data_IF_642621128906
#
_entry.id   IF_642621128906
#
_cell.length_a   1.000
_cell.length_b   1.000
_cell.length_c   1.000
_cell.angle_alpha   90.00
_cell.angle_beta   90.00
_cell.angle_gamma   90.00
#
_symmetry.space_group_name_H-M   'P 1'
#
loop_
_entity.id
_entity.type
_entity.pdbx_description
1 polymer ?
#
# COMPACT_ATOMS: atom_id res chain seq x y z
N UNK A 1 -18.45 7.60 10.78
CA UNK A 1 -19.17 6.46 11.47
C UNK A 1 -19.12 7.29 13.31
N UNK A 2 -19.88 7.16 13.91
CA UNK A 2 -19.49 8.01 15.83
C UNK A 2 -18.73 6.81 16.28
N UNK A 3 -18.52 5.35 16.21
CA UNK A 3 -18.21 4.37 17.06
C UNK A 3 -16.79 4.89 17.15
N UNK A 4 -16.39 4.18 18.20
CA UNK A 4 -14.77 4.47 18.35
C UNK A 4 -14.08 2.84 17.28
N UNK A 5 -12.60 3.04 17.07
CA UNK A 5 -11.93 2.09 16.76
C UNK A 5 -11.20 1.18 17.76
N UNK A 6 -11.49 0.02 17.43
CA UNK A 6 -11.25 -1.02 18.26
C UNK A 6 -9.49 -1.39 18.06
N UNK A 7 -8.61 -1.29 19.08
CA UNK A 7 -7.29 -1.18 18.52
C UNK A 7 -7.19 -2.77 18.27
N UNK A 8 -6.04 -2.57 16.91
CA UNK A 8 -5.35 -4.24 16.51
C UNK A 8 -4.66 -4.93 17.64
N UNK A 9 -5.08 -5.93 17.52
CA UNK A 9 -4.71 -7.23 18.26
C UNK A 9 -3.30 -7.47 17.55
N UNK A 10 -1.95 -7.23 18.43
CA UNK A 10 -0.88 -7.55 17.69
C UNK A 10 0.28 -7.89 18.39
N UNK A 11 -0.26 -8.96 19.78
CA UNK A 11 0.66 -9.19 20.49
C UNK A 11 0.47 -10.64 19.87
N UNK A 12 1.86 -11.72 20.37
CA UNK A 12 1.99 -13.08 19.85
C UNK A 12 3.40 -13.32 20.70
N UNK A 13 3.04 -14.46 20.80
CA UNK A 13 4.24 -15.37 21.87
C UNK A 13 5.33 -16.28 20.78
N UNK A 14 5.85 -15.41 21.54
CA UNK A 14 7.68 -15.55 20.58
C UNK A 14 8.39 -17.16 21.03
N UNK A 15 8.68 -17.98 20.61
CA UNK A 15 9.77 -19.30 20.85
C UNK A 15 11.06 -18.77 21.22
N UNK A 16 11.24 -18.87 22.50
CA UNK A 16 12.75 -18.36 22.83
C UNK A 16 13.37 -19.39 22.34
N UNK A 17 13.40 -20.69 21.92
CA UNK A 17 14.43 -21.54 21.66
C UNK A 17 15.23 -21.75 20.14
N UNK A 18 14.66 -20.32 19.48
CA UNK A 18 15.32 -20.49 17.95
C UNK A 18 15.23 -18.87 17.26
N UNK A 19 16.05 -18.72 16.36
CA UNK A 19 15.35 -17.27 16.05
C UNK A 19 15.67 -17.35 14.39
N UNK A 20 15.47 -16.12 13.99
CA UNK A 20 14.88 -15.88 12.27
C UNK A 20 16.66 -16.09 11.54
N UNK A 21 17.18 -15.19 12.52
CA UNK A 21 18.89 -15.14 11.56
C UNK A 21 19.69 -16.82 12.47
N UNK A 22 19.35 -17.39 12.66
CA UNK A 22 19.87 -18.56 13.16
C UNK A 22 19.85 -19.18 11.68
N UNK A 23 18.36 -19.42 10.83
CA UNK A 23 17.96 -19.80 9.99
C UNK A 23 17.61 -19.22 8.60
N UNK A 24 17.73 -18.26 8.77
CA UNK A 24 17.78 -17.37 7.26
C UNK A 24 18.63 -16.20 7.28
N UNK A 25 19.76 -15.46 5.91
CA UNK A 25 19.76 -14.70 5.85
C UNK A 25 19.31 -13.29 4.97
N UNK A 26 19.07 -12.56 5.63
CA UNK A 26 18.58 -11.15 4.82
C UNK A 26 19.20 -10.28 4.39
N UNK A 27 19.40 -9.31 3.44
CA UNK A 27 19.93 -8.80 2.47
C UNK A 27 19.43 -7.53 1.77
N UNK A 28 18.89 -6.62 1.82
CA UNK A 28 19.03 -5.45 0.98
C UNK A 28 20.23 -4.51 0.27
N UNK A 29 20.19 -4.91 -1.11
CA UNK A 29 21.15 -4.72 -1.83
C UNK A 29 20.70 -3.16 -2.66
N UNK A 30 19.41 -3.16 -2.86
CA UNK A 30 19.04 -1.63 -3.71
C UNK A 30 18.29 -1.29 -2.42
N UNK A 31 18.60 -0.37 -1.44
CA UNK A 31 18.22 0.74 -0.44
C UNK A 31 17.23 2.05 -0.86
N UNK A 32 17.26 2.24 -2.01
CA UNK A 32 16.80 3.15 -2.82
C UNK A 32 15.46 2.86 -3.15
N UNK A 33 15.60 1.35 -3.86
CA UNK A 33 13.79 0.88 -4.11
C UNK A 33 13.25 -0.31 -3.27
N UNK A 34 14.21 -0.77 -1.95
CA UNK A 34 13.22 -1.22 -0.97
C UNK A 34 13.71 -0.34 0.21
N UNK A 35 13.04 0.77 0.61
CA UNK A 35 13.60 1.65 1.96
C UNK A 35 13.57 0.49 3.30
N UNK A 36 13.03 0.11 3.28
CA UNK A 36 12.28 -1.03 4.55
C UNK A 36 11.77 -2.32 4.38
N UNK A 37 12.34 -2.95 4.78
CA UNK A 37 12.29 -5.00 4.74
C UNK A 37 12.13 -5.71 5.96
N UNK A 38 11.08 -5.95 6.20
CA UNK A 38 10.82 -6.63 7.55
C UNK A 38 10.53 -8.49 7.40
N UNK A 39 10.94 -9.17 7.72
CA UNK A 39 10.90 -10.27 7.84
C UNK A 39 11.32 -11.50 8.99
N UNK A 40 10.21 -12.17 8.68
CA UNK A 40 9.89 -13.06 10.14
C UNK A 40 9.81 -14.28 10.25
N UNK A 41 10.47 -15.61 10.81
CA UNK A 41 10.59 -16.76 10.37
C UNK A 41 9.62 -17.49 11.40
N UNK A 42 8.95 -18.63 11.07
CA UNK A 42 8.03 -19.06 11.53
C UNK A 42 8.10 -20.87 10.72
N UNK A 43 8.27 -21.87 12.03
CA UNK A 43 8.22 -23.31 11.94
C UNK A 43 7.12 -23.91 12.39
N UNK A 44 7.44 -25.43 12.18
CA UNK A 44 6.66 -26.48 12.71
C UNK A 44 4.95 -25.95 11.94
N UNK A 45 4.59 -25.25 11.10
CA UNK A 45 3.43 -24.89 10.48
C UNK A 45 2.31 -26.15 9.91
N UNK A 46 1.33 -26.30 10.30
CA UNK A 46 0.13 -26.86 9.97
C UNK A 46 -0.56 -26.29 8.91
N UNK A 47 -0.07 -26.16 7.32
CA UNK A 47 -0.72 -25.86 6.23
C UNK A 47 -2.15 -26.55 5.74
N UNK A 48 -3.30 -25.78 6.67
CA UNK A 48 -4.96 -26.42 6.65
C UNK A 48 -5.77 -25.02 6.10
N UNK A 49 -6.91 -25.35 5.92
CA UNK A 49 -8.14 -24.44 5.43
C UNK A 49 -8.30 -23.48 6.36
N UNK A 50 -8.41 -22.38 6.46
CA UNK A 50 -8.56 -21.37 6.97
C UNK A 50 -9.89 -21.38 7.78
N UNK A 51 -10.07 -20.94 8.88
CA UNK A 51 -11.27 -21.01 9.53
C UNK A 51 -12.38 -20.09 9.17
N UNK A 52 -13.31 -20.22 9.38
CA UNK A 52 -14.65 -20.00 8.47
C UNK A 52 -14.71 -18.40 8.82
N UNK A 53 -14.38 -17.71 10.12
CA UNK A 53 -14.51 -16.37 9.79
C UNK A 53 -13.68 -15.82 9.10
N UNK A 54 -12.70 -16.03 8.42
CA UNK A 54 -11.34 -15.69 8.04
C UNK A 54 -11.80 -16.10 6.49
N UNK A 55 -12.07 -17.03 5.87
CA UNK A 55 -12.80 -17.38 4.99
C UNK A 55 -14.01 -16.63 4.35
N UNK A 56 -14.34 -16.31 5.50
CA UNK A 56 -16.24 -15.53 5.16
C UNK A 56 -15.95 -14.00 4.52
N UNK A 57 -14.71 -13.45 5.78
CA UNK A 57 -13.92 -11.86 5.58
C UNK A 57 -13.49 -12.01 4.04
N UNK A 58 -12.56 -12.44 3.60
CA UNK A 58 -12.13 -12.77 2.38
C UNK A 58 -13.02 -12.91 1.24
N UNK A 59 -13.57 -13.38 1.36
CA UNK A 59 -15.30 -13.76 0.83
C UNK A 59 -16.06 -12.35 0.44
N UNK A 60 -16.06 -12.13 0.96
CA UNK A 60 -16.62 -10.72 1.33
C UNK A 60 -16.25 -9.86 0.20
N UNK A 61 -14.91 -10.20 0.53
CA UNK A 61 -13.92 -9.00 -0.24
C UNK A 61 -13.08 -9.18 -1.73
N UNK A 62 -14.23 -10.63 -2.09
CA UNK A 62 -13.70 -10.83 -3.03
C UNK A 62 -13.00 -11.88 -3.73
N UNK A 63 -11.95 -12.10 -2.64
CA UNK A 63 -10.56 -13.06 -2.51
C UNK A 63 -11.39 -14.41 -2.18
N UNK A 64 -10.70 -15.48 -2.55
CA UNK A 64 -10.93 -16.92 -2.79
C UNK A 64 -9.97 -17.30 -1.91
N UNK A 65 -10.50 -17.86 -0.82
CA UNK A 65 -9.65 -18.55 0.39
C UNK A 65 -8.74 -19.63 -0.19
N UNK A 66 -7.55 -19.89 0.25
CA UNK A 66 -5.95 -20.67 -0.20
C UNK A 66 -5.84 -21.70 0.24
N UNK A 67 -5.25 -21.80 1.86
CA UNK A 67 -5.03 -22.17 2.78
C UNK A 67 -4.58 -21.18 4.11
N UNK A 68 -4.59 -21.48 5.57
CA UNK A 68 -4.33 -20.13 6.22
C UNK A 68 -3.43 -19.36 6.18
N UNK A 69 -2.05 -19.93 5.89
CA UNK A 69 -1.12 -18.91 5.51
C UNK A 69 -1.13 -17.69 4.53
N UNK A 70 -1.64 -18.50 3.86
CA UNK A 70 -1.82 -16.96 2.19
C UNK A 70 -3.12 -16.83 2.69
N UNK A 71 -4.01 -16.67 3.13
CA UNK A 71 -5.58 -15.94 4.09
C UNK A 71 -4.71 -15.45 4.71
N UNK A 72 -4.24 -15.44 5.85
CA UNK A 72 -3.36 -14.53 6.69
C UNK A 72 -2.72 -13.16 6.05
N UNK A 73 -1.81 -13.72 4.51
CA UNK A 73 -1.30 -12.10 4.13
C UNK A 73 -2.15 -11.68 3.49
N UNK A 74 -3.03 -12.67 2.61
CA UNK A 74 -4.26 -11.42 1.78
C UNK A 74 -5.12 -10.66 3.19
N UNK A 75 -5.31 -11.14 3.66
CA UNK A 75 -6.21 -10.71 5.04
C UNK A 75 -5.80 -9.26 5.81
N UNK A 76 -4.41 -9.58 6.16
CA UNK A 76 -3.71 -8.45 6.22
C UNK A 76 -3.29 -7.21 5.01
N UNK A 77 -3.55 -7.66 4.36
CA UNK A 77 -3.09 -7.23 3.25
C UNK A 77 -4.99 -5.91 2.83
N UNK A 78 -5.68 -6.54 3.52
CA UNK A 78 -7.26 -5.41 3.54
C UNK A 78 -7.41 -5.41 4.28
N UNK A 79 -6.96 -5.64 6.24
CA UNK A 79 -7.23 -5.36 7.13
C UNK A 79 -6.66 -3.38 6.98
N UNK A 80 -5.07 -4.04 6.94
CA UNK A 80 -4.05 -2.54 6.88
C UNK A 80 -3.71 -1.68 5.11
N UNK A 81 -3.92 -2.55 4.56
CA UNK A 81 -3.41 -1.97 3.03
C UNK A 81 -1.99 -2.09 2.81
N UNK A 82 -1.43 -2.71 3.02
CA UNK A 82 -0.22 -3.70 3.33
C UNK A 82 0.44 -4.93 2.75
N UNK A 83 0.67 -5.30 1.49
CA UNK A 83 0.69 -5.83 1.12
C UNK A 83 1.93 -6.83 1.58
N UNK A 84 2.18 -8.39 1.88
CA UNK A 84 3.10 -9.18 2.55
C UNK A 84 2.74 -10.78 1.74
N UNK A 85 4.35 -11.14 1.52
CA UNK A 85 4.20 -12.50 1.17
C UNK A 85 4.88 -13.59 2.07
N UNK A 86 4.91 -14.58 1.98
CA UNK A 86 5.29 -15.95 2.42
C UNK A 86 6.25 -16.70 1.77
N UNK A 87 7.31 -16.62 2.15
CA UNK A 87 7.97 -17.73 0.90
C UNK A 87 8.15 -19.41 2.13
N UNK A 88 8.39 -19.92 0.99
CA UNK A 88 8.42 -21.68 1.61
C UNK A 88 9.99 -21.88 1.89
N UNK A 89 10.46 -22.22 3.16
CA UNK A 89 11.82 -21.87 3.17
C UNK A 89 13.21 -22.93 2.52
N UNK A 90 11.82 -23.95 2.26
CA UNK A 90 12.26 -25.58 1.63
C UNK A 90 12.99 -25.37 0.35
N UNK A 91 12.26 -24.20 -0.19
CA UNK A 91 12.42 -23.86 -1.78
C UNK A 91 13.25 -22.85 -1.83
N UNK A 92 14.04 -21.96 -0.72
CA UNK A 92 14.88 -20.88 -0.71
C UNK A 92 16.44 -21.68 -0.71
N UNK A 93 16.94 -21.78 -1.61
CA UNK A 93 18.80 -22.21 -1.71
C UNK A 93 19.46 -21.17 -0.86
N UNK A 94 20.38 -22.09 -0.52
CA UNK A 94 21.38 -21.41 0.99
C UNK A 94 20.13 -20.51 2.04
N UNK A 95 18.89 -20.46 2.39
CA UNK A 95 18.44 -19.84 3.18
C UNK A 95 18.75 -19.07 3.27
N UNK A 96 18.81 -18.13 1.81
CA UNK A 96 19.30 -16.52 1.73
C UNK A 96 18.55 -15.91 1.02
N UNK A 97 17.85 -14.29 1.17
CA UNK A 97 17.15 -13.82 1.19
C UNK A 97 18.28 -12.49 0.65
N UNK A 98 17.55 -12.09 -0.85
CA UNK A 98 18.65 -10.98 -1.24
C UNK A 98 17.55 -10.33 -1.92
N UNK A 99 16.99 -9.17 -1.68
CA UNK A 99 16.36 -7.96 -2.29
C UNK A 99 17.82 -6.68 -3.18
N UNK A 100 17.20 -7.41 -4.13
CA UNK A 100 18.10 -6.48 -5.04
C UNK A 100 18.01 -6.15 -6.84
N UNK A 101 18.62 -5.57 -7.38
CA UNK A 101 17.96 -5.51 -9.03
C UNK A 101 18.09 -6.87 -9.14
N UNK A 102 17.51 -7.14 -10.81
CA UNK A 102 17.83 -7.96 -11.54
C UNK A 102 18.68 -7.97 -12.42
N UNK A 103 19.31 -9.08 -12.91
CA UNK A 103 21.04 -9.28 -13.92
C UNK A 103 20.17 -8.86 -15.01
N UNK A 104 20.80 -8.33 -16.25
CA UNK A 104 20.28 -8.18 -17.92
C UNK A 104 19.93 -9.63 -18.12
N UNK A 105 18.94 -10.17 -18.85
CA UNK A 105 18.45 -11.33 -19.34
C UNK A 105 18.04 -12.25 -18.31
N UNK A 106 17.87 -11.98 -17.12
CA UNK A 106 17.64 -13.05 -15.92
C UNK A 106 16.63 -13.69 -16.14
N UNK A 107 16.04 -14.36 -15.71
CA UNK A 107 14.43 -15.38 -15.80
C UNK A 107 13.56 -15.11 -14.55
N UNK A 108 12.29 -15.56 -14.63
CA UNK A 108 11.55 -15.37 -13.46
C UNK A 108 10.12 -16.00 -14.02
N UNK A 109 9.62 -17.05 -13.57
CA UNK A 109 8.26 -17.77 -13.66
C UNK A 109 7.55 -17.81 -12.28
N UNK A 110 6.37 -16.53 -12.75
CA UNK A 110 5.22 -16.16 -11.38
C UNK A 110 4.31 -16.98 -11.24
N UNK A 111 3.98 -16.93 -9.99
CA UNK A 111 2.92 -17.79 -9.31
C UNK A 111 1.85 -18.35 -10.35
N UNK A 112 1.10 -17.14 -11.12
CA UNK A 112 0.08 -17.32 -12.37
C UNK A 112 1.18 -18.06 -13.71
N UNK A 113 2.46 -18.50 -13.59
CA UNK A 113 2.89 -19.73 -14.61
C UNK A 113 3.31 -19.01 -15.64
N UNK A 114 3.66 -17.61 -15.64
CA UNK A 114 4.03 -16.77 -16.57
C UNK A 114 5.46 -16.54 -16.83
N UNK A 115 6.16 -16.49 -17.46
CA UNK A 115 7.81 -16.57 -17.86
C UNK A 115 7.95 -14.65 -18.29
N UNK A 116 9.22 -14.52 -17.32
CA UNK A 116 9.75 -12.91 -17.63
C UNK A 116 10.87 -12.87 -18.24
N UNK A 117 11.51 -12.58 -18.87
CA UNK A 117 13.03 -11.81 -18.90
C UNK A 117 13.13 -10.59 -18.68
N UNK A 118 14.06 -10.45 -17.59
CA UNK A 118 14.38 -8.93 -16.41
C UNK A 118 15.16 -8.19 -17.22
N UNK A 119 15.57 -7.09 -16.50
CA UNK A 119 16.22 -6.07 -17.04
C UNK A 119 16.50 -5.58 -15.64
N UNK A 120 17.67 -5.10 -15.14
CA UNK A 120 18.87 -4.33 -14.26
C UNK A 120 17.47 -3.02 -13.53
N UNK A 121 16.39 -2.23 -14.27
CA UNK A 121 15.41 -1.97 -13.46
C UNK A 121 14.08 -2.46 -12.70
N UNK A 122 14.21 -3.47 -13.31
CA UNK A 122 13.04 -4.50 -11.99
C UNK A 122 13.96 -4.96 -10.59
N UNK A 123 13.47 -4.73 -10.17
CA UNK A 123 13.56 -5.00 -8.65
C UNK A 123 13.08 -6.05 -8.39
N UNK A 124 13.67 -7.40 -7.86
CA UNK A 124 13.17 -9.13 -7.56
C UNK A 124 13.94 -9.03 -5.78
N UNK A 125 13.07 -9.48 -5.51
CA UNK A 125 13.40 -10.48 -4.41
C UNK A 125 14.52 -11.93 -4.88
N UNK A 126 15.52 -12.00 -4.24
CA UNK A 126 16.30 -13.55 -5.06
C UNK A 126 16.61 -14.25 -3.52
N UNK A 127 17.40 -15.87 -4.57
CA UNK A 127 17.39 -16.74 -2.99
C UNK A 127 19.18 -16.73 -3.53
N UNK A 128 20.16 -17.15 -2.74
CA UNK A 128 21.52 -17.28 -3.33
C UNK A 128 21.96 -17.87 -4.19
N UNK A 129 20.67 -18.04 -4.99
CA UNK A 129 21.22 -18.60 -7.03
C UNK A 129 20.33 -17.53 -7.69
N UNK A 130 18.36 -17.71 -7.31
CA UNK A 130 17.73 -16.75 -8.68
C UNK A 130 16.86 -15.90 -8.44
N UNK A 131 16.11 -15.26 -8.66
CA UNK A 131 15.13 -14.04 -8.56
C UNK A 131 13.63 -15.92 -8.04
N UNK A 132 13.30 -15.43 -6.64
CA UNK A 132 11.86 -15.96 -6.05
C UNK A 132 10.91 -14.68 -5.89
N UNK A 133 10.61 -13.99 -6.27
CA UNK A 133 9.62 -12.85 -6.80
C UNK A 133 9.93 -11.87 -7.10
N UNK A 134 9.24 -11.11 -8.26
CA UNK A 134 9.06 -9.83 -8.30
C UNK A 134 8.67 -9.00 -7.67
N UNK A 135 9.35 -8.28 -6.97
CA UNK A 135 9.13 -7.54 -5.45
C UNK A 135 7.87 -6.15 -5.77
N UNK A 136 7.18 -6.69 -4.92
CA UNK A 136 5.92 -5.76 -4.99
C UNK A 136 4.74 -6.15 -6.01
N UNK A 137 5.35 -7.21 -7.00
CA UNK A 137 4.79 -7.25 -7.78
C UNK A 137 3.82 -8.84 -7.78
N UNK A 138 4.68 -9.91 -8.22
CA UNK A 138 3.83 -11.04 -7.77
C UNK A 138 5.71 -12.29 -7.37
N UNK A 139 4.77 -13.16 -6.41
CA UNK A 139 5.55 -14.33 -5.78
C UNK A 139 6.15 -14.98 -7.14
N UNK A 140 7.21 -15.41 -7.22
CA UNK A 140 8.02 -16.57 -8.13
C UNK A 140 7.25 -18.21 -7.90
N UNK A 141 6.84 -18.75 -9.33
CA UNK A 141 6.61 -20.38 -8.70
C UNK A 141 7.16 -21.01 -7.73
N UNK A 142 8.14 -21.28 -7.52
CA UNK A 142 9.31 -21.84 -7.11
C UNK A 142 9.81 -21.54 -5.79
N UNK A 143 8.81 -20.82 -5.25
CA UNK A 143 9.16 -20.05 -3.80
C UNK A 143 7.43 -20.06 -2.82
N UNK A 144 6.13 -20.69 -3.85
CA UNK A 144 5.10 -20.20 -3.17
C UNK A 144 4.82 -21.67 -1.86
N UNK A 145 3.74 -21.43 -1.19
CA UNK A 145 3.80 -22.52 0.07
C UNK A 145 2.48 -23.40 -0.71
N UNK A 146 2.94 -24.42 -0.23
CA UNK A 146 2.21 -26.05 -0.32
C UNK A 146 1.81 -26.64 0.46
N UNK A 147 0.97 -27.47 0.77
CA UNK A 147 0.23 -28.24 1.49
C UNK A 147 1.40 -28.93 2.88
N UNK A 148 2.97 -29.06 2.47
CA UNK A 148 4.04 -30.08 3.11
C UNK A 148 4.57 -28.69 3.60
N UNK A 149 4.59 -27.51 3.21
CA UNK A 149 5.03 -26.21 3.90
C UNK A 149 5.52 -26.28 5.61
N UNK A 150 6.65 -26.79 6.06
CA UNK A 150 6.69 -26.55 7.32
C UNK A 150 7.04 -25.34 7.85
N UNK A 151 7.77 -24.21 7.22
CA UNK A 151 8.95 -23.37 7.69
C UNK A 151 8.56 -22.36 6.55
N UNK A 152 8.60 -20.90 7.11
CA UNK A 152 7.77 -20.30 6.13
C UNK A 152 8.69 -18.90 6.82
N UNK A 153 9.36 -17.78 5.58
CA UNK A 153 9.66 -16.00 6.10
C UNK A 153 8.54 -15.87 5.61
N UNK A 154 7.44 -14.70 6.42
CA UNK A 154 7.02 -13.63 6.33
C UNK A 154 8.05 -12.73 5.87
N UNK A 155 7.33 -11.87 4.98
CA UNK A 155 7.74 -10.70 4.47
C UNK A 155 6.30 -9.57 4.61
N UNK A 156 7.05 -8.28 4.80
CA UNK A 156 6.56 -6.97 5.13
C UNK A 156 7.34 -6.54 4.55
N UNK A 157 7.37 -5.28 3.16
CA UNK A 157 8.34 -4.49 2.77
C UNK A 157 7.49 -2.85 2.34
N UNK A 158 8.76 -1.87 2.45
CA UNK A 158 8.26 -0.90 1.34
C UNK A 158 9.03 -1.03 0.30
N UNK A 159 8.46 -0.87 -0.58
CA UNK A 159 8.92 -0.87 -2.64
C UNK A 159 9.02 1.08 -2.72
N UNK A 160 9.70 0.98 -3.79
CA UNK A 160 9.60 2.75 -4.40
C UNK A 160 8.60 2.54 -5.48
N UNK A 161 7.70 2.84 -5.00
CA UNK A 161 6.01 3.58 -5.99
C UNK A 161 5.96 3.76 -7.60
N UNK A 162 7.64 4.44 -7.73
CA UNK A 162 7.76 4.24 -9.23
C UNK A 162 8.38 3.81 -10.12
N UNK A 163 9.19 2.88 -9.21
CA UNK A 163 10.07 1.35 -9.44
C UNK A 163 8.79 0.43 -9.81
N UNK A 164 7.87 0.25 -8.84
CA UNK A 164 6.45 -0.66 -8.86
C UNK A 164 5.78 -0.84 -10.09
N UNK A 165 5.34 0.80 -10.12
CA UNK A 165 4.34 0.85 -11.59
C UNK A 165 5.00 0.69 -12.74
N UNK A 166 6.36 1.26 -13.05
CA UNK A 166 7.10 1.05 -14.30
C UNK A 166 7.28 -0.52 -14.49
N UNK A 167 7.99 -1.58 -13.34
CA UNK A 167 7.81 -3.10 -13.60
C UNK A 167 6.77 -3.43 -13.87
N UNK A 168 5.77 -3.53 -13.12
CA UNK A 168 4.39 -4.08 -13.41
C UNK A 168 3.59 -3.32 -15.12
N UNK A 169 4.14 -1.90 -15.42
CA UNK A 169 3.25 -1.66 -16.51
C UNK A 169 4.19 -2.10 -18.15
N UNK A 170 5.29 -2.61 -17.38
CA UNK A 170 6.49 -3.00 -18.60
C UNK A 170 6.11 -4.75 -18.97
N UNK A 171 6.30 -5.63 -17.38
CA UNK A 171 5.79 -6.55 -17.67
C UNK A 171 4.14 -7.18 -18.20
N UNK A 172 3.48 -5.71 -18.16
CA UNK A 172 1.79 -6.31 -18.36
C UNK A 172 1.01 -6.80 -17.18
N UNK A 173 2.21 -6.94 -15.58
CA UNK A 173 1.92 -7.84 -14.65
C UNK A 173 0.91 -6.91 -14.21
N UNK A 174 -0.14 -7.40 -13.48
CA UNK A 174 -0.87 -6.45 -12.23
C UNK A 174 -1.75 -7.08 -10.93
N UNK A 175 -1.31 -7.32 -10.37
CA UNK A 175 -1.54 -8.04 -8.55
C UNK A 175 -2.54 -6.70 -7.80
N UNK A 176 -3.19 -7.43 -6.66
CA UNK A 176 -3.63 -6.37 -5.32
C UNK A 176 -2.37 -5.70 -4.83
N UNK A 177 -1.04 -6.46 -4.97
CA UNK A 177 -0.05 -6.20 -3.99
C UNK A 177 0.46 -4.80 -5.27
N UNK A 178 0.82 -4.74 -6.40
CA UNK A 178 1.06 -3.87 -7.40
C UNK A 178 0.29 -2.91 -7.15
N UNK A 179 -1.06 -2.95 -7.20
CA UNK A 179 -2.23 -1.54 -6.95
C UNK A 179 -1.95 -0.76 -6.05
N UNK A 180 -1.21 -1.37 -5.00
CA UNK A 180 -1.08 -0.45 -3.66
C UNK A 180 0.06 -0.19 -3.71
N UNK A 181 1.25 -0.97 -3.99
CA UNK A 181 2.69 -0.30 -3.92
C UNK A 181 2.58 0.61 -4.84
N UNK A 182 2.60 0.98 -6.27
CA UNK A 182 2.51 1.50 -7.44
C UNK A 182 1.54 3.04 -6.62
N UNK A 183 0.65 3.49 -5.66
CA UNK A 183 0.34 4.34 -5.13
C UNK A 183 0.61 5.10 -3.84
N UNK A 184 1.83 4.16 -3.41
CA UNK A 184 2.46 4.01 -2.22
C UNK A 184 1.89 3.44 -0.73
N UNK A 185 3.04 3.03 -0.46
CA UNK A 185 3.07 2.14 1.06
C UNK A 185 3.93 2.92 1.66
N UNK A 186 3.09 3.01 2.97
CA UNK A 186 4.14 3.74 4.32
C UNK A 186 5.19 2.75 5.12
N UNK A 187 6.51 3.48 5.51
CA UNK A 187 6.92 2.58 5.96
C UNK A 187 6.95 1.94 7.87
N UNK A 188 6.23 2.88 8.13
CA UNK A 188 5.58 2.19 9.65
C UNK A 188 4.70 0.93 9.69
N UNK A 189 3.70 1.30 8.48
CA UNK A 189 2.57 0.03 8.18
C UNK A 189 3.02 -1.59 8.45
N UNK A 190 4.64 -1.38 7.84
CA UNK A 190 5.01 -2.26 8.05
C UNK A 190 5.45 -3.58 8.98
N UNK A 191 5.94 -2.65 10.08
CA UNK A 191 6.40 -3.74 11.47
C UNK A 191 4.91 -3.84 11.77
N UNK A 192 4.06 -3.13 11.67
CA UNK A 192 2.17 -3.19 12.31
C UNK A 192 1.96 -4.89 11.70
N UNK A 193 2.41 -5.13 10.35
CA UNK A 193 1.52 -6.12 9.15
C UNK A 193 2.14 -7.37 9.74
N UNK A 194 3.39 -7.06 9.92
CA UNK A 194 4.42 -8.52 9.82
C UNK A 194 3.83 -8.91 11.50
N UNK A 195 3.53 -8.11 12.74
CA UNK A 195 3.27 -8.63 14.12
C UNK A 195 1.56 -8.84 13.91
N UNK A 196 0.90 -8.24 13.45
CA UNK A 196 -0.59 -9.09 12.87
C UNK A 196 -0.66 -10.41 12.28
N UNK A 197 -0.15 -10.07 11.15
CA UNK A 197 0.27 -12.21 10.72
C UNK A 197 0.42 -12.85 11.86
N UNK A 198 1.61 -12.84 12.69
CA UNK A 198 2.18 -13.33 13.54
C UNK A 198 1.02 -13.46 14.60
N UNK A 199 0.62 -12.61 15.04
CA UNK A 199 -0.60 -12.95 15.75
C UNK A 199 -2.09 -13.45 15.50
N UNK A 200 -2.04 -13.67 14.25
CA UNK A 200 -2.91 -14.25 13.64
C UNK A 200 -2.44 -15.86 13.59
N UNK A 201 -1.31 -16.14 13.54
CA UNK A 201 -0.32 -17.53 13.41
C UNK A 201 -0.53 -18.18 14.65
N UNK A 202 -0.39 -17.61 16.22
CA UNK A 202 -0.35 -17.09 17.23
C UNK A 202 -2.11 -17.85 17.58
N UNK A 203 -2.90 -17.26 17.09
CA UNK A 203 -4.09 -17.35 17.79
C UNK A 203 -4.68 -18.39 16.76
N UNK A 204 -4.43 -18.72 15.81
CA UNK A 204 -4.83 -19.79 14.80
C UNK A 204 -3.98 -21.10 15.45
N UNK A 205 -3.19 -20.98 16.42
CA UNK A 205 -2.18 -22.18 16.75
C UNK A 205 -1.51 -23.40 15.70
N UNK A 206 -1.22 -22.47 14.49
CA UNK A 206 -0.79 -23.37 12.90
C UNK A 206 0.80 -22.99 13.19
N UNK A 207 1.28 -22.19 13.50
CA UNK A 207 3.08 -22.64 13.86
C UNK A 207 3.33 -22.07 15.14
N UNK A 208 5.15 -21.89 14.77
CA UNK A 208 5.59 -21.89 16.11
C UNK A 208 6.64 -20.67 15.59
N UNK A 209 6.79 -19.46 16.13
CA UNK A 209 7.36 -17.93 15.97
C UNK A 209 8.64 -17.75 16.59
N UNK A 210 9.87 -17.75 15.80
CA UNK A 210 10.75 -16.91 16.22
C UNK A 210 11.08 -16.01 17.06
N UNK A 211 12.06 -15.93 18.26
CA UNK A 211 11.99 -14.69 18.88
C UNK A 211 12.25 -13.63 18.69
N UNK A 212 12.83 -13.22 17.17
CA UNK A 212 13.63 -12.53 16.51
C UNK A 212 13.06 -12.23 15.24
N UNK A 213 13.70 -10.55 14.60
CA UNK A 213 12.91 -10.26 13.34
C UNK A 213 14.17 -9.56 12.51
N UNK A 214 14.11 -9.72 10.90
CA UNK A 214 15.48 -8.78 10.96
C UNK A 214 14.25 -7.73 10.52
N UNK A 215 14.86 -6.68 10.61
CA UNK A 215 13.92 -5.13 10.00
C UNK A 215 15.13 -4.19 9.55
N UNK A 216 15.44 -4.13 8.15
CA UNK A 216 16.42 -3.35 7.35
C UNK A 216 15.59 -2.12 7.60
N UNK A 217 16.23 -1.14 7.39
CA UNK A 217 16.27 0.25 7.02
C UNK A 217 15.17 1.11 7.71
N UNK A 218 15.03 0.51 8.92
CA UNK A 218 14.13 1.23 9.87
C UNK A 218 14.03 2.08 9.89
N UNK A 219 14.60 3.72 9.19
CA UNK A 219 14.34 5.16 8.73
C UNK A 219 12.74 5.02 8.92
N UNK A 220 12.83 4.94 10.40
CA UNK A 220 11.26 5.51 10.61
C UNK A 220 10.95 7.06 10.04
N UNK A 221 10.05 7.05 9.26
CA UNK A 221 9.84 8.00 8.43
C UNK A 221 9.47 9.26 9.47
N UNK A 222 10.14 9.98 9.99
CA UNK A 222 10.05 10.96 10.73
C UNK A 222 8.74 12.03 10.81
N UNK A 223 7.45 11.59 11.13
CA UNK A 223 6.79 12.69 10.99
C UNK A 223 6.67 13.92 11.07
N UNK A 224 6.21 14.27 9.64
CA UNK A 224 5.92 15.75 8.87
C UNK A 224 5.60 16.86 10.07
N UNK A 225 6.20 17.50 10.49
CA UNK A 225 5.90 18.96 10.95
C UNK A 225 5.51 19.82 10.60
N UNK A 226 4.31 20.19 10.19
CA UNK A 226 3.37 20.95 9.68
C UNK A 226 3.20 22.50 10.09
N UNK A 227 3.69 23.82 10.19
CA UNK A 227 3.44 24.69 10.32
C UNK A 227 2.28 25.65 9.48
N UNK A 228 1.73 26.15 10.25
CA UNK A 228 0.49 26.66 9.55
C UNK A 228 -0.60 27.60 10.41
N UNK A 229 -1.22 28.39 9.66
CA UNK A 229 -2.39 29.53 10.72
C UNK A 229 -3.92 28.91 10.24
N UNK A 230 -5.16 28.81 11.06
CA UNK A 230 -6.45 28.70 10.90
C UNK A 230 -6.74 29.81 9.75
N UNK A 231 -5.90 30.73 9.58
CA UNK A 231 -6.42 32.19 8.39
C UNK A 231 -5.93 31.42 7.22
N UNK A 232 -4.53 30.65 6.81
CA UNK A 232 -4.08 30.35 5.86
C UNK A 232 -5.11 28.68 5.51
N UNK A 233 -5.17 28.34 6.39
CA UNK A 233 -6.20 27.28 5.60
C UNK A 233 -7.64 27.45 5.15
N UNK A 234 -8.46 28.41 6.07
CA UNK A 234 -9.21 29.06 5.83
C UNK A 234 -9.50 29.82 4.57
N UNK A 235 -8.12 30.83 3.86
CA UNK A 235 -7.92 31.11 2.43
C UNK A 235 -7.76 30.57 1.47
N UNK A 236 -7.36 29.57 1.59
CA UNK A 236 -7.26 28.48 0.71
C UNK A 236 -8.84 27.79 0.22
N UNK A 237 -9.39 26.80 1.48
CA UNK A 237 -10.74 26.85 1.34
C UNK A 237 -11.73 28.10 1.03
N UNK A 238 -11.53 29.32 0.52
CA UNK A 238 -12.44 30.17 0.76
C UNK A 238 -13.80 29.85 1.53
N UNK A 239 -13.41 29.58 2.65
CA UNK A 239 -14.55 29.55 3.64
C UNK A 239 -14.29 29.83 4.96
N UNK A 240 -15.07 30.02 6.18
CA UNK A 240 -14.41 30.05 7.77
C UNK A 240 -14.76 28.83 7.96
N UNK A 241 -13.92 28.41 8.61
CA UNK A 241 -13.97 26.82 9.52
C UNK A 241 -13.60 27.20 10.74
N UNK A 242 -14.20 27.18 11.72
CA UNK A 242 -13.84 27.37 13.43
C UNK A 242 -12.53 26.88 13.65
N UNK A 243 -11.64 27.54 14.50
CA UNK A 243 -10.73 26.74 14.57
C UNK A 243 -10.53 25.66 16.03
N UNK A 244 -11.68 25.39 16.54
CA UNK A 244 -12.06 24.22 17.67
C UNK A 244 -12.77 23.19 17.15
N UNK A 245 -12.91 23.46 15.07
CA UNK A 245 -13.65 21.86 14.47
C UNK A 245 -12.38 21.56 13.25
N UNK A 246 -11.50 22.97 13.11
CA UNK A 246 -9.74 22.43 12.46
C UNK A 246 -9.85 21.39 13.45
N UNK A 247 -9.09 22.04 14.37
CA UNK A 247 -8.19 20.90 15.85
C UNK A 247 -9.31 19.81 16.18
N UNK A 248 -10.25 19.88 16.37
CA UNK A 248 -11.49 18.37 16.01
C UNK A 248 -10.77 17.24 14.99
N UNK A 249 -11.10 17.96 14.08
CA UNK A 249 -11.12 17.16 12.45
C UNK A 249 -10.07 16.51 12.72
N UNK A 250 -8.59 17.71 12.72
CA UNK A 250 -7.87 16.66 12.82
C UNK A 250 -6.95 15.83 13.59
N UNK A 251 -7.23 15.88 14.90
CA UNK A 251 -7.34 15.00 16.12
C UNK A 251 -8.27 13.91 15.94
N UNK A 252 -9.01 14.11 15.35
CA UNK A 252 -9.72 12.66 14.99
C UNK A 252 -9.62 11.73 14.23
N UNK A 253 -8.37 12.70 13.20
CA UNK A 253 -7.53 11.92 11.90
C UNK A 253 -5.86 11.53 12.45
N UNK A 254 -6.03 11.53 13.75
CA UNK A 254 -4.69 11.40 14.35
C UNK A 254 -3.41 12.09 14.16
N UNK A 255 -4.10 13.36 14.09
CA UNK A 255 -2.96 14.30 13.38
C UNK A 255 -2.64 15.07 15.03
N UNK A 256 -1.52 15.56 15.65
CA UNK A 256 -1.08 15.63 16.75
C UNK A 256 -1.13 17.49 17.05
N UNK A 257 -2.12 18.28 17.31
CA UNK A 257 -2.41 19.53 16.77
C UNK A 257 -2.10 20.78 18.11
N UNK A 258 -1.15 21.34 17.95
CA UNK A 258 -0.13 22.46 19.00
C UNK A 258 -0.90 23.98 18.35
N UNK A 259 -2.00 24.40 18.63
CA UNK A 259 -2.76 25.98 18.62
C UNK A 259 -2.07 26.97 19.58
N UNK A 260 -1.53 28.04 18.47
CA UNK A 260 -0.89 29.64 19.50
C UNK A 260 -1.87 30.20 18.96
N UNK A 261 -2.98 31.18 19.34
CA UNK A 261 -3.32 32.06 19.19
C UNK A 261 -4.31 31.77 17.08
N UNK A 262 -3.68 32.16 16.35
CA UNK A 262 -3.82 31.77 15.00
C UNK A 262 -3.28 31.08 14.97
N UNK A 263 -2.17 30.21 15.23
CA UNK A 263 -0.86 29.80 14.56
C UNK A 263 -1.14 28.07 15.04
N UNK A 264 -0.97 27.31 14.14
CA UNK A 264 -1.00 25.88 14.45
C UNK A 264 0.33 25.03 14.11
N UNK A 265 0.79 24.04 14.78
CA UNK A 265 1.77 23.11 14.78
C UNK A 265 1.53 22.33 14.63
N UNK A 266 1.16 20.88 13.50
CA UNK A 266 0.66 19.58 13.26
C UNK A 266 1.66 18.76 12.74
N UNK A 267 1.20 17.94 13.62
CA UNK A 267 2.46 16.74 13.60
C UNK A 267 1.32 15.67 12.51
N UNK A 268 1.59 14.99 11.36
CA UNK A 268 1.26 14.19 10.79
C UNK A 268 0.84 12.21 11.15
N UNK A 269 0.94 11.87 11.78
CA UNK A 269 0.58 10.55 11.85
C UNK A 269 1.98 9.57 10.66
N UNK A 270 2.54 8.98 11.36
CA UNK A 270 3.65 8.27 10.26
C UNK A 270 3.05 7.40 9.31
N UNK A 271 1.87 7.02 9.30
CA UNK A 271 1.44 6.34 7.71
C UNK A 271 0.86 7.36 6.96
N UNK A 272 1.20 9.25 7.15
CA UNK A 272 0.33 9.42 6.11
C UNK A 272 1.33 10.23 5.73
N UNK A 273 2.52 9.52 4.68
CA UNK A 273 3.31 10.06 3.86
C UNK A 273 2.92 11.07 3.19
N UNK A 274 1.79 10.99 2.35
CA UNK A 274 1.09 12.03 1.49
C UNK A 274 0.86 13.51 1.39
N UNK A 275 0.98 13.64 3.72
CA UNK A 275 1.04 14.81 3.67
C UNK A 275 1.98 16.05 4.26
N UNK A 276 2.36 16.35 3.85
CA UNK A 276 3.76 17.47 3.84
C UNK A 276 3.54 19.24 3.75
N UNK A 277 2.33 19.23 3.56
CA UNK A 277 2.07 20.97 3.47
C UNK A 277 0.45 21.49 3.79
N UNK A 278 0.18 22.36 4.24
CA UNK A 278 -0.48 22.85 4.58
C UNK A 278 -2.06 22.85 3.81
N UNK A 279 -1.56 23.00 2.50
CA UNK A 279 -2.63 22.52 1.57
C UNK A 279 -3.41 21.09 1.75
N UNK A 280 -2.65 20.22 2.19
CA UNK A 280 -2.93 19.33 2.36
C UNK A 280 -3.91 18.88 3.86
N UNK A 281 -3.53 19.42 5.09
CA UNK A 281 -4.57 19.74 6.38
C UNK A 281 -5.51 20.46 5.87
N UNK A 282 -5.48 21.37 4.64
CA UNK A 282 -6.70 22.02 4.35
C UNK A 282 -7.85 21.06 3.90
N UNK A 283 -7.36 20.57 2.79
CA UNK A 283 -7.89 19.45 1.94
C UNK A 283 -8.53 18.42 3.13
N UNK A 284 -7.95 17.51 4.06
CA UNK A 284 -8.49 16.63 5.29
C UNK A 284 -9.18 17.75 5.96
N UNK A 285 -9.18 18.92 6.14
CA UNK A 285 -10.48 19.58 6.67
C UNK A 285 -11.96 19.46 6.40
N UNK A 286 -11.16 19.84 4.87
CA UNK A 286 -12.91 20.29 4.05
C UNK A 286 -13.34 18.67 4.25
N UNK A 287 -12.81 17.83 3.61
CA UNK A 287 -12.82 16.61 3.53
C UNK A 287 -13.97 16.09 4.41
N UNK A 288 -13.37 16.61 6.01
CA UNK A 288 -14.01 15.95 7.10
C UNK A 288 -15.31 17.00 7.41
N UNK A 289 -15.14 17.87 7.08
CA UNK A 289 -16.52 19.13 7.31
C UNK A 289 -17.85 19.13 6.69
N UNK A 290 -17.28 19.15 5.13
CA UNK A 290 -17.89 19.00 4.02
C UNK A 290 -17.50 20.07 2.90
N UNK A 291 -17.83 18.76 1.55
CA UNK A 291 -17.69 20.15 0.62
C UNK A 291 -18.93 20.82 0.12
N UNK A 292 -20.15 20.40 0.72
CA UNK A 292 -21.24 21.45 0.76
C UNK A 292 -21.28 22.54 1.21
N UNK A 293 -20.47 22.67 2.30
CA UNK A 293 -20.04 24.49 2.74
C UNK A 293 -19.74 25.44 1.78
N UNK A 294 -19.21 24.78 0.63
CA UNK A 294 -18.49 25.66 -0.35
C UNK A 294 -18.99 26.10 -1.36
N UNK A 295 -19.47 27.32 -1.31
CA UNK A 295 -20.26 28.54 -2.33
C UNK A 295 -20.02 28.48 -3.71
N UNK A 296 -20.83 27.56 -4.82
CA UNK A 296 -20.15 28.22 -6.22
C UNK A 296 -19.74 29.61 -6.84
N UNK A 297 -18.91 29.89 -6.55
CA UNK A 297 -18.44 31.77 -7.47
C UNK A 297 -18.18 31.77 -8.90
N UNK A 298 -18.80 32.69 -8.77
CA UNK A 298 -18.23 33.10 -9.92
C UNK A 298 -16.71 33.74 -10.16
N UNK A 299 -16.22 33.67 -11.44
CA UNK A 299 -14.38 34.20 -12.00
C UNK A 299 -15.04 35.82 -12.15
N UNK A 300 -14.35 36.13 -10.60
CA UNK A 300 -14.10 37.57 -10.25
C UNK A 300 -13.01 38.14 -11.67
N UNK A 301 -13.60 39.11 -12.66
CA UNK A 301 -12.73 39.60 -13.92
C UNK A 301 -12.89 38.90 -14.93
N UNK A 302 -13.71 38.09 -14.53
CA UNK A 302 -13.88 37.15 -16.19
C UNK A 302 -14.65 37.93 -17.04
N UNK A 303 -14.17 38.15 -18.32
CA UNK A 303 -14.60 39.14 -19.10
C UNK A 303 -15.86 38.21 -19.93
N UNK A 304 -17.17 37.93 -19.66
CA UNK A 304 -17.82 36.73 -20.56
C UNK A 304 -18.12 37.41 -21.91
N UNK A 305 -17.34 36.69 -22.54
CA UNK A 305 -17.52 36.41 -23.77
C UNK A 305 -18.94 35.66 -24.39
N UNK A 306 -19.68 36.94 -25.28
CA UNK A 306 -20.76 36.23 -25.57
C UNK A 306 -20.29 34.95 -26.67
N UNK A 307 -21.11 33.80 -25.51
CA UNK A 307 -20.93 32.20 -26.08
C UNK A 307 -21.70 32.19 -27.74
N UNK A 308 -21.57 31.71 -28.40
CA UNK A 308 -22.38 30.82 -29.08
C UNK A 308 -21.08 30.17 -30.24
N UNK A 309 -22.25 29.63 -31.61
CA UNK A 309 -21.37 29.10 -32.51
C UNK A 309 -21.06 29.90 -33.84
N UNK A 310 -19.03 29.76 -33.70
CA UNK A 310 -19.37 30.63 -35.08
C UNK A 310 -20.34 29.93 -36.38
N UNK A 311 -19.61 31.15 -37.42
CA UNK A 311 -20.38 30.99 -39.03
C UNK A 311 -20.04 29.80 -39.09
N UNK A 312 -18.82 29.06 -39.13
CA UNK A 312 -18.19 27.99 -39.98
C UNK A 312 -18.51 26.68 -39.05
N UNK A 313 -18.45 26.93 -37.61
CA UNK A 313 -19.62 25.76 -36.85
C UNK A 313 -21.19 25.85 -37.35
N UNK A 314 -21.91 26.54 -37.05
CA UNK A 314 -23.11 26.56 -37.51
C UNK A 314 -23.72 25.80 -38.99
N UNK A 315 -22.62 26.25 -39.89
CA UNK A 315 -22.62 25.62 -41.17
C UNK A 315 -22.35 24.31 -41.20
N UNK A 316 -21.16 23.46 -40.22
CA UNK A 316 -20.75 22.08 -40.10
C UNK A 316 -21.89 21.76 -40.15
N UNK A 317 -22.50 22.15 -38.32
CA UNK A 317 -23.96 21.64 -38.10
C UNK A 317 -25.06 21.24 -38.80
N UNK A 318 -24.76 22.63 -39.84
CA UNK A 318 -26.48 22.27 -41.16
C UNK A 318 -25.82 21.35 -41.47
N UNK A 319 -24.94 21.52 -42.47
CA UNK A 319 -24.45 20.40 -43.04
C UNK A 319 -24.81 18.48 -42.87
N UNK A 320 -24.20 18.45 -41.37
CA UNK A 320 -24.71 17.54 -40.69
C UNK A 320 -25.93 16.68 -40.83
N UNK A 321 -26.57 17.96 -40.12
CA UNK A 321 -28.56 17.70 -40.19
C UNK A 321 -28.71 17.45 -41.36
N UNK A 322 -28.75 18.11 -42.49
CA UNK A 322 -28.93 17.71 -43.86
C UNK A 322 -28.57 16.68 -44.24
N UNK A 323 -27.47 15.95 -44.14
CA UNK A 323 -26.88 14.91 -44.31
C UNK A 323 -27.63 13.56 -43.56
N UNK A 324 -27.11 13.55 -42.56
CA UNK A 324 -28.21 12.82 -41.77
C UNK A 324 -30.15 12.52 -41.85
N UNK A 325 -30.77 13.74 -42.13
CA UNK A 325 -31.88 13.45 -42.89
C UNK A 325 -31.93 12.99 -44.37
N UNK A 326 -30.89 12.71 -44.91
CA UNK A 326 -30.40 12.06 -46.21
C UNK A 326 -29.88 10.44 -45.53
N UNK A 327 -29.85 9.91 -44.65
CA UNK A 327 -29.92 8.51 -44.27
C UNK A 327 -28.46 8.49 -43.85
N UNK A 328 -27.40 9.54 -44.22
CA UNK A 328 -25.68 9.35 -44.16
C UNK A 328 -25.60 9.38 -42.20
N UNK A 329 -24.89 8.58 -41.77
CA UNK A 329 -24.64 8.26 -40.69
C UNK A 329 -23.21 9.44 -39.96
N UNK A 330 -22.93 10.16 -38.93
CA UNK A 330 -21.98 10.77 -38.52
C UNK A 330 -20.85 9.90 -38.12
#
# INVERSE_FOLDING_TARGET
LKAPLEPLELGYTADASFSTGERVTVTVEAPDLCPRYVAHYVRGLKIEKSPQWLRRRLALCGLRSISNVVDITNYVLLELGQPMHAFDLSKIAKNEICVRRAAEGEKITTLDEKEFTLTPETLVIADGNKPVALAGVMGGLNSGIAEETDEVLFESAKFERANIRRTSRRLGQKSDSSARFEKGVDAYTTGIAINRALHLIDALGCGRIARDRFDIGANKAEPSVIKTSVSQINALLGIEVPKAEICDILGRLNFNVRAKGDALTVTAPAYREDVDGYPDLAEEVIRMYGYDHIEGTFLKNASVTQGGLTAAQRNEERTKAVLCGQGYSE
#
